data_IF_969468797603
#
_entry.id   IF_969468797603
#
_cell.length_a   1.000
_cell.length_b   1.000
_cell.length_c   1.000
_cell.angle_alpha   90.00
_cell.angle_beta   90.00
_cell.angle_gamma   90.00
#
_symmetry.space_group_name_H-M   'P 1'
#
loop_
_entity.id
_entity.type
_entity.pdbx_description
1 polymer ?
#
# COMPACT_ATOMS: atom_id res chain seq x y z
N UNK A 1 33.04 -11.37 -7.76
CA UNK A 1 33.25 -10.20 -7.49
C UNK A 1 31.76 -9.53 -7.59
N UNK A 2 31.13 -9.05 -6.61
CA UNK A 2 29.81 -8.51 -6.34
C UNK A 2 29.87 -6.94 -6.88
N UNK A 3 28.99 -7.27 -7.83
CA UNK A 3 28.57 -5.54 -8.56
C UNK A 3 27.72 -4.99 -7.07
N UNK A 4 28.62 -4.85 -6.25
CA UNK A 4 27.44 -3.66 -5.50
C UNK A 4 26.72 -2.77 -6.21
N UNK A 5 25.47 -3.08 -6.85
CA UNK A 5 24.91 -2.20 -7.44
C UNK A 5 23.97 -0.85 -6.33
N UNK A 6 24.98 -0.34 -6.27
CA UNK A 6 24.29 1.24 -5.36
C UNK A 6 23.04 1.55 -6.35
N UNK A 7 21.83 0.75 -6.49
CA UNK A 7 21.09 1.35 -6.56
C UNK A 7 20.47 2.74 -6.60
N UNK A 8 20.22 3.57 -7.87
CA UNK A 8 20.09 5.05 -7.78
C UNK A 8 18.58 5.05 -6.64
N UNK A 9 18.44 6.25 -5.81
CA UNK A 9 17.47 6.37 -5.19
C UNK A 9 16.69 7.57 -5.87
N UNK A 10 15.67 6.81 -6.10
CA UNK A 10 14.55 7.56 -7.37
C UNK A 10 13.17 8.87 -6.74
N UNK A 11 12.93 7.64 -5.14
CA UNK A 11 12.61 8.80 -4.15
C UNK A 11 13.15 9.43 -3.33
N UNK A 12 13.10 10.84 -2.58
CA UNK A 12 13.47 11.09 -1.40
C UNK A 12 13.08 10.57 -0.44
N UNK A 13 13.42 10.38 0.93
CA UNK A 13 13.00 9.85 2.04
C UNK A 13 11.87 10.29 2.31
N UNK A 14 11.45 11.56 1.92
CA UNK A 14 9.92 12.01 1.96
C UNK A 14 8.95 11.56 1.47
N UNK A 15 9.22 11.58 0.12
CA UNK A 15 8.33 10.82 -0.55
C UNK A 15 8.45 9.19 -0.84
N UNK A 16 9.07 8.44 0.08
CA UNK A 16 9.33 7.07 0.28
C UNK A 16 8.59 7.05 0.90
N UNK A 17 8.35 8.05 2.35
CA UNK A 17 7.70 7.43 3.41
C UNK A 17 6.27 8.11 3.22
N UNK A 18 5.88 8.72 2.41
CA UNK A 18 4.70 9.04 1.73
C UNK A 18 3.98 8.02 1.16
N UNK A 19 4.74 7.04 0.44
CA UNK A 19 4.17 6.44 0.08
C UNK A 19 4.25 4.90 0.59
N UNK A 20 5.41 4.72 0.75
CA UNK A 20 5.91 3.19 1.84
C UNK A 20 5.58 3.26 2.80
N UNK A 21 5.57 4.43 4.04
CA UNK A 21 5.34 3.93 5.33
C UNK A 21 4.03 3.91 5.43
N UNK A 22 4.13 3.33 6.91
CA UNK A 22 2.24 2.85 7.70
C UNK A 22 1.68 4.56 7.16
N UNK A 23 0.54 4.52 7.43
CA UNK A 23 -0.27 5.76 6.96
C UNK A 23 -0.58 6.34 8.71
N UNK A 24 0.30 7.63 9.14
CA UNK A 24 0.26 8.50 10.49
C UNK A 24 -1.06 9.37 9.89
N UNK A 25 -2.35 8.90 10.40
CA UNK A 25 -3.66 9.65 10.25
C UNK A 25 -3.64 10.60 11.57
N UNK A 26 -4.32 11.60 11.15
CA UNK A 26 -4.77 12.69 12.04
C UNK A 26 -6.41 12.55 12.76
N UNK A 27 -6.74 12.84 13.50
CA UNK A 27 -8.62 13.00 14.17
C UNK A 27 -9.20 13.03 12.06
N UNK A 28 -9.13 13.79 11.78
CA UNK A 28 -9.81 13.99 9.98
C UNK A 28 -9.15 13.42 9.20
N UNK A 29 -8.17 12.36 8.98
CA UNK A 29 -7.89 11.66 8.46
C UNK A 29 -8.20 10.07 9.32
N UNK A 30 -8.70 9.86 10.14
CA UNK A 30 -9.33 8.75 11.05
C UNK A 30 -11.18 8.96 10.46
N UNK A 31 -11.42 10.15 10.51
CA UNK A 31 -12.67 10.25 10.18
C UNK A 31 -13.03 9.84 8.94
N UNK A 32 -12.31 10.42 8.18
CA UNK A 32 -12.29 10.24 6.62
C UNK A 32 -11.83 8.77 6.21
N UNK A 33 -10.65 7.80 6.33
CA UNK A 33 -10.16 6.78 6.22
C UNK A 33 -11.50 5.37 7.05
N UNK A 34 -10.63 5.89 7.72
CA UNK A 34 -11.30 4.82 9.45
C UNK A 34 -13.03 4.32 9.05
N UNK A 35 -13.90 5.55 8.57
CA UNK A 35 -14.98 5.69 8.51
C UNK A 35 -15.26 4.27 7.34
N UNK A 36 -15.98 3.18 7.74
CA UNK A 36 -16.06 2.17 6.89
C UNK A 36 -17.88 2.32 6.11
N UNK A 37 -17.65 2.00 5.42
CA UNK A 37 -19.72 1.32 4.77
C UNK A 37 -19.49 0.03 4.75
N UNK A 38 -21.42 -0.52 4.71
CA UNK A 38 -21.66 -1.27 5.49
C UNK A 38 -20.98 -2.65 4.73
N UNK A 39 -20.46 -2.98 3.29
CA UNK A 39 -19.74 -3.52 2.31
C UNK A 39 -18.64 -3.90 3.41
N UNK A 40 -17.47 -2.77 3.58
CA UNK A 40 -16.66 -2.88 4.24
C UNK A 40 -16.13 -3.54 5.86
N UNK A 41 -17.75 -2.77 6.57
CA UNK A 41 -17.92 -4.02 7.64
C UNK A 41 -18.47 -4.87 7.96
N UNK A 42 -19.10 -5.27 6.82
CA UNK A 42 -19.29 -6.84 6.80
C UNK A 42 -18.02 -7.68 6.03
N UNK A 43 -17.37 -6.98 5.29
CA UNK A 43 -16.41 -7.90 5.05
C UNK A 43 -15.33 -8.25 6.62
N UNK A 44 -15.25 -7.30 7.31
CA UNK A 44 -14.39 -6.81 8.46
C UNK A 44 -15.15 -8.27 9.17
N UNK A 45 -16.29 -8.17 9.79
CA UNK A 45 -17.28 -8.66 10.77
C UNK A 45 -17.07 -10.34 10.02
N UNK A 46 -17.01 -10.96 9.11
CA UNK A 46 -16.57 -12.14 8.32
C UNK A 46 -15.35 -12.72 8.85
N UNK A 47 -14.53 -11.96 9.81
CA UNK A 47 -13.08 -12.21 9.82
C UNK A 47 -13.55 -13.00 11.58
N UNK A 48 -12.82 -14.45 11.86
CA UNK A 48 -12.83 -15.33 13.33
C UNK A 48 -12.65 -14.46 14.12
N UNK A 49 -12.19 -13.34 14.34
CA UNK A 49 -11.57 -12.83 15.87
C UNK A 49 -11.44 -11.29 15.87
N UNK A 50 -12.09 -10.76 17.29
CA UNK A 50 -12.03 -9.09 17.10
C UNK A 50 -11.00 -8.69 16.41
N UNK A 51 -9.66 -8.96 17.10
CA UNK A 51 -8.46 -8.54 16.73
C UNK A 51 -8.34 -8.65 15.23
N UNK A 52 -8.66 -9.98 14.60
CA UNK A 52 -8.33 -9.77 12.91
C UNK A 52 -9.79 -9.02 12.31
N UNK A 53 -10.73 -9.04 12.63
CA UNK A 53 -11.80 -7.64 12.39
C UNK A 53 -11.01 -6.03 12.39
N UNK A 54 -10.75 -5.96 13.72
CA UNK A 54 -9.88 -4.83 13.59
C UNK A 54 -8.90 -4.52 12.86
N UNK A 55 -7.89 -5.17 12.81
CA UNK A 55 -6.79 -5.37 11.96
C UNK A 55 -7.09 -5.29 10.14
N UNK A 56 -8.56 -6.19 9.52
CA UNK A 56 -9.26 -5.81 8.27
C UNK A 56 -9.89 -4.23 8.51
N UNK A 57 -10.37 -3.57 9.52
CA UNK A 57 -10.96 -2.24 9.43
C UNK A 57 -9.26 -1.66 9.11
N UNK A 58 -8.48 -1.70 9.64
CA UNK A 58 -7.45 -0.49 9.60
C UNK A 58 -6.93 -0.75 8.49
N UNK A 59 -6.56 -2.21 8.17
CA UNK A 59 -6.27 -2.22 6.62
C UNK A 59 -7.03 -1.83 5.76
N UNK A 60 -8.24 -1.68 5.55
CA UNK A 60 -9.38 -1.17 4.48
C UNK A 60 -8.83 0.21 4.26
N UNK A 61 -8.56 1.17 5.82
CA UNK A 61 -8.55 2.96 5.82
C UNK A 61 -7.49 3.04 5.56
N UNK A 62 -6.10 2.49 5.62
CA UNK A 62 -4.73 2.31 5.02
C UNK A 62 -4.49 2.17 3.64
N UNK A 63 -5.52 1.03 2.87
CA UNK A 63 -5.71 1.11 1.84
C UNK A 63 -6.68 1.94 1.16
N UNK A 64 -7.29 2.19 1.31
CA UNK A 64 -8.09 3.95 0.51
C UNK A 64 -7.21 4.81 0.53
N UNK A 65 -6.95 5.32 1.66
CA UNK A 65 -5.68 6.10 1.93
C UNK A 65 -4.34 6.65 1.00
N UNK A 66 -3.48 4.93 0.86
CA UNK A 66 -2.61 4.67 0.24
C UNK A 66 -2.46 4.11 -1.02
N UNK A 67 -3.71 3.16 -1.03
CA UNK A 67 -3.97 2.14 -2.22
C UNK A 67 -2.88 1.01 -1.98
N UNK A 68 -1.74 0.93 -1.17
CA UNK A 68 -1.27 -0.73 -0.17
C UNK A 68 -1.43 -1.09 0.44
N UNK A 69 -0.82 -2.16 1.22
CA UNK A 69 -1.30 -3.00 2.48
C UNK A 69 0.27 -2.78 3.00
N UNK A 70 0.41 -2.79 4.45
CA UNK A 70 1.40 -2.11 5.38
C UNK A 70 1.53 -3.45 6.21
N UNK A 71 2.44 -3.91 6.92
CA UNK A 71 2.46 -4.76 7.81
C UNK A 71 2.72 -3.57 9.20
N UNK A 72 2.30 -3.94 10.71
CA UNK A 72 2.82 -3.01 12.06
C UNK A 72 2.43 -4.28 12.83
N UNK A 73 2.94 -3.61 14.03
CA UNK A 73 2.25 -4.30 15.43
C UNK A 73 1.73 -3.23 16.07
N UNK A 74 0.56 -3.77 17.01
CA UNK A 74 0.03 -2.72 17.57
C UNK A 74 0.27 -1.61 17.91
N UNK A 75 1.24 -1.40 18.90
CA UNK A 75 1.68 -0.42 19.49
C UNK A 75 2.02 0.92 18.42
N UNK A 76 2.26 0.53 16.73
CA UNK A 76 2.38 1.47 15.42
C UNK A 76 1.07 1.99 15.31
N UNK A 77 0.20 1.72 15.44
CA UNK A 77 -1.62 1.65 15.44
C UNK A 77 -2.13 2.07 16.48
N UNK A 78 -1.75 2.33 17.97
CA UNK A 78 -2.31 2.37 18.74
C UNK A 78 -4.51 3.35 18.69
N UNK A 79 -3.66 4.48 18.19
CA UNK A 79 -4.93 5.50 18.32
C UNK A 79 -5.57 5.32 16.98
N UNK A 80 -5.48 4.67 15.77
CA UNK A 80 -6.13 4.24 14.97
C UNK A 80 -7.05 3.04 15.07
N UNK A 81 -6.33 2.27 16.13
CA UNK A 81 -6.96 0.99 16.54
C UNK A 81 -8.10 1.31 17.66
N UNK A 82 -7.67 2.22 18.56
CA UNK A 82 -8.52 2.83 19.78
C UNK A 82 -10.30 3.66 18.63
N UNK A 83 -9.51 4.37 17.79
CA UNK A 83 -10.80 4.87 16.96
C UNK A 83 -11.77 3.33 16.47
N UNK A 84 -11.27 2.45 15.83
CA UNK A 84 -12.12 1.53 14.71
C UNK A 84 -13.04 0.95 16.33
N UNK A 85 -12.18 0.66 17.47
CA UNK A 85 -12.79 -0.48 18.87
C UNK A 85 -13.75 0.86 18.87
N UNK A 86 -13.70 1.82 19.34
CA UNK A 86 -14.61 2.74 19.78
C UNK A 86 -15.45 3.22 18.89
N UNK A 87 -15.78 3.03 17.52
CA UNK A 87 -16.14 3.02 16.87
C UNK A 87 -17.35 2.06 16.16
N UNK A 88 -16.85 1.02 16.19
CA UNK A 88 -17.45 -0.81 15.47
C UNK A 88 -17.61 -1.33 16.45
N UNK A 89 -16.77 -1.61 17.73
CA UNK A 89 -16.77 -2.53 18.49
C UNK A 89 -17.10 -2.45 19.99
N UNK A 90 -17.79 -1.35 20.20
CA UNK A 90 -18.34 -0.45 21.79
C UNK A 90 -18.38 -1.84 22.59
N UNK A 91 -17.52 -1.97 24.00
CA UNK A 91 -17.63 -2.62 25.18
C UNK A 91 -17.24 -4.21 24.28
N UNK A 92 -16.90 -4.20 23.74
CA UNK A 92 -15.57 -5.87 23.49
C UNK A 92 -14.72 -5.29 24.14
N UNK A 93 -14.63 -6.89 24.88
CA UNK A 93 -12.74 -6.81 25.35
C UNK A 93 -11.88 -7.41 24.34
N UNK A 94 -10.85 -6.07 24.16
CA UNK A 94 -10.13 -6.09 22.85
C UNK A 94 -8.77 -6.75 23.45
N UNK A 95 -8.50 -7.99 22.74
CA UNK A 95 -6.50 -8.28 23.17
C UNK A 95 -6.13 -8.56 21.77
N UNK A 96 -5.00 -7.75 21.55
CA UNK A 96 -4.04 -7.51 20.34
C UNK A 96 -3.58 -8.67 20.63
N UNK A 97 -3.49 -9.68 19.42
CA UNK A 97 -2.85 -10.82 19.00
C UNK A 97 -2.28 -10.37 17.36
N UNK A 98 -0.83 -11.52 17.07
CA UNK A 98 -0.13 -11.59 15.84
C UNK A 98 -1.61 -11.95 14.97
N UNK A 99 -1.76 -11.55 13.65
CA UNK A 99 -2.30 -12.08 12.72
C UNK A 99 -1.56 -12.94 12.28
N UNK A 100 -1.94 -14.17 11.75
CA UNK A 100 -1.38 -15.14 11.05
C UNK A 100 -0.61 -15.32 9.46
N UNK A 101 -0.37 -15.06 9.16
CA UNK A 101 0.38 -15.21 7.48
C UNK A 101 -1.06 -15.15 6.56
N UNK A 102 -1.46 -16.12 6.80
CA UNK A 102 -2.75 -16.78 6.24
C UNK A 102 -3.95 -16.06 6.27
N UNK A 103 -4.49 -15.09 7.21
CA UNK A 103 -4.99 -14.47 7.24
C UNK A 103 -5.05 -12.77 7.08
N UNK A 104 -3.53 -12.81 7.34
CA UNK A 104 -3.17 -11.40 6.16
C UNK A 104 -3.35 -11.49 5.08
N UNK A 105 -3.11 -12.70 4.29
CA UNK A 105 -3.25 -12.83 3.11
C UNK A 105 -5.01 -12.82 2.29
N UNK A 106 -5.47 -13.56 3.52
CA UNK A 106 -6.89 -13.94 2.62
C UNK A 106 -7.87 -12.20 3.17
N UNK A 107 -7.12 -11.60 4.13
CA UNK A 107 -7.84 -9.76 4.22
C UNK A 107 -7.42 -9.18 2.96
N UNK A 108 -6.05 -9.21 2.20
CA UNK A 108 -5.33 -8.40 1.10
C UNK A 108 -6.03 -8.92 0.07
N UNK A 109 -6.20 -10.05 -0.28
CA UNK A 109 -7.11 -10.28 -1.42
C UNK A 109 -8.63 -9.64 -1.59
N UNK A 110 -9.22 -10.08 -0.43
CA UNK A 110 -11.06 -9.93 -0.43
C UNK A 110 -11.02 -7.71 -0.44
N UNK A 111 -9.77 -7.57 0.37
CA UNK A 111 -9.74 -5.49 0.23
C UNK A 111 -9.51 -5.60 -1.11
N UNK A 112 -8.50 -5.62 -1.58
CA UNK A 112 -8.50 -6.02 -3.17
C UNK A 112 -9.21 -6.30 -3.92
N UNK A 113 -10.10 -6.94 -3.80
CA UNK A 113 -11.29 -7.31 -4.40
C UNK A 113 -12.28 -6.19 -4.76
N UNK A 114 -12.85 -6.29 -3.19
CA UNK A 114 -13.63 -4.97 -2.82
C UNK A 114 -13.58 -3.97 -3.57
N UNK A 115 -11.95 -3.22 -3.55
CA UNK A 115 -12.07 -1.72 -4.71
C UNK A 115 -11.37 -2.39 -5.96
N UNK A 116 -11.44 -3.17 -6.39
CA UNK A 116 -11.58 -3.76 -7.73
C UNK A 116 -9.83 -3.48 -7.88
N UNK A 117 -8.89 -3.44 -7.19
CA UNK A 117 -7.63 -4.18 -7.51
C UNK A 117 -6.80 -5.59 -7.71
N UNK A 118 -5.71 -5.25 -8.48
CA UNK A 118 -5.29 -6.13 -8.63
C UNK A 118 -3.69 -5.89 -7.84
N UNK A 119 -3.28 -7.46 -7.16
CA UNK A 119 -1.44 -7.37 -7.09
C UNK A 119 -1.01 -6.92 -7.78
N UNK A 120 0.38 -6.47 -7.94
CA UNK A 120 1.37 -6.37 -8.94
C UNK A 120 1.92 -7.75 -9.33
N UNK A 121 2.27 -8.45 -10.22
CA UNK A 121 2.58 -9.01 -10.86
C UNK A 121 3.51 -8.97 -12.06
N UNK A 122 4.56 -9.75 -12.27
CA UNK A 122 5.47 -9.59 -13.48
C UNK A 122 4.78 -9.14 -15.26
N UNK A 123 3.63 -10.00 -14.73
CA UNK A 123 2.74 -9.78 -16.06
C UNK A 123 2.30 -7.96 -16.87
N UNK A 124 2.75 -7.31 -15.64
CA UNK A 124 2.15 -6.01 -16.20
C UNK A 124 3.63 -5.47 -16.35
N UNK A 125 5.31 -6.39 -16.31
CA UNK A 125 6.71 -5.29 -16.69
C UNK A 125 6.51 -4.54 -17.99
N UNK A 126 5.83 -5.46 -19.01
CA UNK A 126 5.95 -4.47 -20.55
C UNK A 126 5.09 -3.44 -20.08
N UNK A 127 3.82 -3.58 -20.00
CA UNK A 127 3.08 -2.22 -20.20
C UNK A 127 4.00 -1.05 -19.11
N UNK A 128 4.85 -1.31 -17.79
CA UNK A 128 5.73 -0.17 -17.42
C UNK A 128 6.81 0.04 -17.45
N UNK A 129 7.27 -0.90 -18.58
CA UNK A 129 8.27 -0.84 -19.13
C UNK A 129 8.02 0.68 -20.12
N UNK A 130 7.04 0.31 -20.83
CA UNK A 130 6.30 1.07 -21.93
C UNK A 130 6.31 2.54 -21.37
N UNK A 131 5.47 2.32 -20.30
CA UNK A 131 4.93 3.89 -19.79
C UNK A 131 6.20 4.89 -19.37
N UNK A 132 7.15 3.68 -18.57
CA UNK A 132 8.50 4.40 -18.06
C UNK A 132 9.35 5.18 -19.25
N UNK A 133 9.54 4.66 -20.61
CA UNK A 133 10.00 5.03 -21.57
C UNK A 133 9.39 5.78 -22.05
N UNK A 134 7.88 6.12 -22.43
CA UNK A 134 7.36 7.49 -22.53
C UNK A 134 7.06 8.58 -21.65
N UNK A 135 7.65 7.93 -20.34
CA UNK A 135 7.80 9.40 -18.85
C UNK A 135 9.40 9.56 -19.42
N UNK A 136 10.64 9.09 -19.67
CA UNK A 136 11.88 9.36 -19.87
C UNK A 136 11.47 10.47 -20.30
N UNK A 137 10.82 10.31 -21.72
CA UNK A 137 11.08 11.34 -23.18
C UNK A 137 10.81 12.80 -22.73
N UNK A 138 9.79 12.68 -21.48
CA UNK A 138 9.38 13.62 -21.08
C UNK A 138 10.07 14.89 -20.18
N UNK A 139 10.61 13.83 -19.45
CA UNK A 139 11.56 14.32 -17.91
C UNK A 139 12.25 12.64 -17.26
N UNK A 140 13.88 13.02 -17.71
CA UNK A 140 14.88 12.17 -17.50
C UNK A 140 14.83 11.78 -15.78
N UNK A 141 14.30 12.65 -14.91
CA UNK A 141 14.22 12.63 -13.42
C UNK A 141 13.73 11.74 -13.33
N UNK A 142 14.48 10.13 -12.30
CA UNK A 142 13.88 9.05 -11.77
C UNK A 142 12.60 9.37 -10.70
N UNK A 143 12.73 10.40 -9.99
CA UNK A 143 11.72 10.87 -8.95
C UNK A 143 10.18 11.00 -9.91
N UNK A 144 10.40 12.03 -10.82
CA UNK A 144 8.89 12.03 -12.17
C UNK A 144 8.69 10.69 -12.51
N UNK A 145 9.47 10.08 -12.80
CA UNK A 145 9.31 8.61 -13.89
C UNK A 145 8.55 7.79 -12.79
N UNK A 146 9.34 7.43 -11.11
CA UNK A 146 8.69 6.86 -10.30
C UNK A 146 7.31 7.29 -10.26
N UNK A 147 7.15 8.82 -10.00
CA UNK A 147 5.81 9.22 -9.55
C UNK A 147 5.17 9.06 -10.72
N UNK A 148 5.14 8.88 -11.92
CA UNK A 148 4.06 8.46 -12.96
C UNK A 148 3.60 7.27 -13.37
N UNK A 149 4.99 6.61 -12.82
CA UNK A 149 4.34 4.73 -12.58
C UNK A 149 3.68 4.71 -11.59
N UNK A 150 3.69 5.41 -10.40
CA UNK A 150 3.04 4.90 -9.43
C UNK A 150 1.72 5.28 -9.75
N UNK A 151 1.22 7.07 -10.82
CA UNK A 151 0.01 7.15 -10.85
C UNK A 151 -0.71 6.12 -12.17
N UNK A 152 0.15 5.93 -13.05
CA UNK A 152 0.07 4.74 -14.06
C UNK A 152 -0.99 3.50 -13.31
N UNK A 153 -0.30 2.99 -12.42
CA UNK A 153 -0.18 1.67 -11.68
C UNK A 153 -2.14 1.94 -11.13
N UNK A 154 -2.12 3.14 -10.35
CA UNK A 154 -2.91 3.64 -9.66
C UNK A 154 -4.74 3.66 -10.21
N UNK A 155 -4.67 4.31 -11.64
CA UNK A 155 -5.13 4.03 -12.80
C UNK A 155 -5.58 3.16 -13.60
N UNK A 156 -4.78 2.17 -12.97
CA UNK A 156 -5.18 0.51 -14.04
C UNK A 156 -5.49 0.01 -12.66
N UNK A 157 -5.71 -0.02 -11.38
CA UNK A 157 -6.05 -0.64 -10.02
C UNK A 157 -5.08 -1.63 -9.89
N UNK A 158 -3.79 -1.30 -10.19
CA UNK A 158 -3.08 -2.38 -9.74
C UNK A 158 -2.34 -1.67 -8.49
N UNK A 159 -1.96 -2.50 -7.37
CA UNK A 159 -1.86 -2.33 -6.00
C UNK A 159 0.27 -2.19 -6.17
N UNK A 160 0.88 -1.01 -6.37
CA UNK A 160 1.85 -0.62 -6.40
C UNK A 160 3.10 -1.73 -6.14
N UNK A 161 4.27 -1.88 -6.65
CA UNK A 161 4.72 -3.24 -6.11
C UNK A 161 5.90 -2.27 -4.76
N UNK A 162 7.01 -2.93 -4.43
CA UNK A 162 7.94 -2.34 -3.10
C UNK A 162 8.77 -1.43 -3.95
N UNK A 163 9.49 -1.18 -2.87
CA UNK A 163 9.82 -0.03 -3.33
C UNK A 163 11.31 -0.46 -4.30
N UNK A 164 11.93 -1.49 -3.75
CA UNK A 164 13.25 -1.82 -4.87
C UNK A 164 12.83 -2.07 -6.24
N UNK A 165 11.61 -2.79 -5.84
CA UNK A 165 10.92 -3.13 -7.30
C UNK A 165 10.89 -2.03 -8.44
N UNK A 166 10.25 -1.37 -7.86
CA UNK A 166 10.26 0.33 -8.15
C UNK A 166 11.53 0.91 -8.84
N UNK A 167 12.10 0.95 -7.87
CA UNK A 167 13.53 1.61 -8.08
C UNK A 167 14.54 0.67 -9.45
N UNK A 168 14.41 -0.42 -9.27
CA UNK A 168 15.21 -1.55 -10.23
C UNK A 168 14.71 -0.87 -11.83
N UNK A 169 13.12 -0.82 -11.77
CA UNK A 169 12.00 -0.80 -13.19
C UNK A 169 12.44 1.01 -13.66
N UNK A 170 12.91 1.74 -12.76
CA UNK A 170 12.94 3.26 -13.15
C UNK A 170 14.72 2.99 -13.41
N UNK A 171 15.63 2.62 -12.65
CA UNK A 171 16.91 2.30 -12.83
C UNK A 171 17.31 1.68 -14.59
N UNK A 172 16.81 1.06 -14.66
CA UNK A 172 17.04 -0.27 -15.90
C UNK A 172 16.59 0.69 -16.75
N UNK A 173 14.93 1.55 -17.11
CA UNK A 173 14.45 2.53 -17.93
C UNK A 173 15.63 3.93 -18.42
N UNK A 174 16.11 4.35 -17.26
CA UNK A 174 17.09 5.64 -17.50
C UNK A 174 18.60 5.09 -17.95
N UNK A 175 18.87 3.75 -17.63
CA UNK A 175 20.19 3.35 -18.14
C UNK A 175 19.72 3.35 -19.75
N UNK A 176 18.94 2.83 -20.17
CA UNK A 176 18.64 1.86 -21.82
C UNK A 176 18.41 3.03 -22.45
N UNK A 177 17.54 4.55 -21.71
CA UNK A 177 17.33 6.16 -22.45
C UNK A 177 19.09 6.73 -23.06
N UNK A 178 19.70 6.55 -21.87
CA UNK A 178 21.49 6.76 -21.92
C UNK A 178 22.31 6.05 -23.14
N UNK A 179 21.65 5.20 -23.55
CA UNK A 179 22.59 3.77 -24.51
C UNK A 179 22.19 4.75 -25.80
#
# INVERSE_FOLDING_TARGET
MSKKNKLLSVLSGAEQEALYGLPEFDDAQQLEYLAVTETELALANSRPSLYAKVCCLLQIGYFKAKHAFFSFDWDEVEDDCAFVLSRYFQGEAFEPKAITKHERYTQREQIAQLFGYRPWSAAFLSQLKQQAAQTVRRDVTPGFVAAELIVWLNEHKIIRPGYTTLQELVSETLSAERQ
#
